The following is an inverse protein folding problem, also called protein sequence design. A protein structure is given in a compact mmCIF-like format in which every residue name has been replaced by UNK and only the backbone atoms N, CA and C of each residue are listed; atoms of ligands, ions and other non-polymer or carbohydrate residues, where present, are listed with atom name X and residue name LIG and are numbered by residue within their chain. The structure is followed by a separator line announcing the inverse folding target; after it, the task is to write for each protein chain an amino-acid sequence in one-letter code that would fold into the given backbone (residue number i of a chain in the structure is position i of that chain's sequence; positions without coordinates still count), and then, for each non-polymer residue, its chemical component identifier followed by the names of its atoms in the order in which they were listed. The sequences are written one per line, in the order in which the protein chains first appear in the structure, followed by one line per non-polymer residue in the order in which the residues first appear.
data_IF_917876017666
#
_entry.id   IF_917876017666
#
_cell.length_a   1.000
_cell.length_b   1.000
_cell.length_c   1.000
_cell.angle_alpha   90.00
_cell.angle_beta   90.00
_cell.angle_gamma   90.00
#
_symmetry.space_group_name_H-M   'P 1'
#
loop_
_entity.id
_entity.type
_entity.pdbx_description
1 polymer ?
#
# COMPACT_ATOMS: atom_id res chain seq x y z
N UNK A 1 -9.21 25.40 7.03
CA UNK A 1 -9.04 25.77 5.79
C UNK A 1 -6.96 25.46 6.15
N UNK A 2 -6.25 25.26 5.47
CA UNK A 2 -4.76 25.18 6.11
C UNK A 2 -4.59 26.70 5.14
N UNK A 3 -3.68 27.45 5.82
CA UNK A 3 -3.22 28.53 5.60
C UNK A 3 -2.05 28.18 4.76
N UNK A 4 -1.90 28.38 3.77
CA UNK A 4 -0.33 28.55 2.71
C UNK A 4 -0.88 27.88 1.11
N UNK A 5 -0.44 28.71 0.67
CA UNK A 5 -0.59 28.07 -1.25
C UNK A 5 0.24 26.63 -1.37
N UNK A 6 -0.48 26.13 -1.93
CA UNK A 6 0.60 24.92 -2.21
C UNK A 6 1.94 24.95 -2.92
N UNK A 7 3.16 24.45 -2.61
CA UNK A 7 4.26 24.89 -3.10
C UNK A 7 4.69 24.01 -4.33
N UNK A 8 4.84 24.59 -5.81
CA UNK A 8 4.76 23.85 -6.59
C UNK A 8 6.25 22.98 -6.48
N UNK A 9 6.02 21.63 -6.74
CA UNK A 9 7.32 20.57 -6.97
C UNK A 9 7.74 20.31 -8.53
N UNK A 10 9.04 21.21 -8.87
CA UNK A 10 9.07 20.62 -10.17
C UNK A 10 10.52 19.27 -10.62
N UNK A 11 10.55 18.24 -11.46
CA UNK A 11 11.28 17.26 -11.76
C UNK A 11 12.56 17.49 -11.73
N UNK A 12 12.90 18.94 -11.90
CA UNK A 12 14.30 19.24 -12.59
C UNK A 12 14.84 19.50 -11.02
N UNK A 13 13.74 20.12 -9.76
CA UNK A 13 14.50 19.76 -8.42
C UNK A 13 14.46 18.37 -7.50
N UNK A 14 14.79 17.65 -8.58
CA UNK A 14 15.33 16.21 -7.43
C UNK A 14 16.39 15.81 -7.21
N UNK A 15 16.52 15.78 -5.59
CA UNK A 15 17.45 15.25 -5.09
C UNK A 15 17.81 14.15 -4.67
N UNK A 16 18.50 12.95 -4.57
CA UNK A 16 18.61 11.84 -4.01
C UNK A 16 19.12 12.02 -2.63
N UNK A 17 17.90 11.40 -1.95
CA UNK A 17 17.65 11.36 -0.13
C UNK A 17 18.73 11.07 0.48
N UNK A 18 19.24 12.31 1.07
CA UNK A 18 20.70 12.55 2.63
C UNK A 18 20.32 11.21 3.08
N UNK A 19 19.61 10.38 3.58
CA UNK A 19 19.69 9.64 4.60
C UNK A 19 17.98 8.22 3.64
N UNK A 20 18.43 7.03 4.10
CA UNK A 20 18.14 5.83 4.00
C UNK A 20 17.45 5.04 4.98
N UNK A 21 16.45 4.49 5.07
CA UNK A 21 15.65 3.54 5.85
C UNK A 21 15.79 2.12 4.96
N UNK A 22 16.98 1.71 6.08
CA UNK A 22 16.94 0.06 5.17
C UNK A 22 16.00 -0.88 6.05
N UNK A 23 15.47 -0.82 7.39
CA UNK A 23 14.69 -1.40 8.17
C UNK A 23 13.52 -0.74 8.51
N UNK A 24 12.14 -0.88 8.49
CA UNK A 24 11.31 -0.84 8.98
C UNK A 24 10.26 -1.43 10.16
N UNK A 25 10.62 -1.64 11.23
CA UNK A 25 9.43 -2.03 12.53
C UNK A 25 8.48 -1.22 12.62
N UNK A 26 6.99 -1.67 12.63
CA UNK A 26 6.02 -1.25 13.04
C UNK A 26 5.50 -2.04 14.14
N UNK A 27 5.08 -1.32 15.52
CA UNK A 27 4.05 -1.86 16.41
C UNK A 27 3.04 -1.14 16.01
N UNK A 28 2.09 -1.67 15.86
CA UNK A 28 0.18 -0.86 15.88
C UNK A 28 -0.48 -1.28 17.01
N UNK A 29 -0.88 -0.96 18.11
CA UNK A 29 -2.26 -1.35 18.62
C UNK A 29 -2.95 -0.75 18.45
N UNK A 30 -4.13 -1.05 17.93
CA UNK A 30 -5.36 -0.59 17.45
C UNK A 30 -6.19 -0.71 18.36
N UNK A 31 -7.21 0.17 18.77
CA UNK A 31 -8.30 0.35 19.51
C UNK A 31 -9.22 1.81 19.01
N UNK A 32 -10.47 1.82 19.23
CA UNK A 32 -11.52 2.81 18.60
C UNK A 32 -11.30 3.81 18.81
N UNK A 33 -10.79 4.28 20.04
CA UNK A 33 -10.38 5.96 20.36
C UNK A 33 -9.28 6.21 19.70
N UNK A 34 -7.83 5.77 19.88
CA UNK A 34 -6.84 5.76 19.58
C UNK A 34 -5.54 4.84 19.49
N UNK A 35 -5.47 4.30 17.90
CA UNK A 35 -4.20 4.05 17.91
C UNK A 35 -3.10 4.36 18.15
N UNK A 36 -2.51 3.52 18.77
CA UNK A 36 -0.66 4.06 18.87
C UNK A 36 0.36 3.40 18.13
N UNK A 37 1.12 3.75 17.48
CA UNK A 37 2.35 3.42 16.45
C UNK A 37 3.43 3.61 16.78
N UNK A 38 4.28 2.49 17.09
CA UNK A 38 5.79 2.73 17.01
C UNK A 38 6.23 2.20 16.08
N UNK A 39 7.53 2.84 15.62
CA UNK A 39 8.04 2.72 14.77
C UNK A 39 9.57 2.94 15.36
N UNK A 40 10.69 1.77 14.55
CA UNK A 40 12.20 1.62 15.00
C UNK A 40 12.46 1.69 13.59
N UNK A 41 13.31 2.63 12.98
CA UNK A 41 13.73 3.07 11.59
C UNK A 41 15.29 2.84 11.70
N UNK A 42 16.01 1.46 10.91
CA UNK A 42 17.26 1.53 10.61
C UNK A 42 17.69 2.36 9.52
N UNK A 43 18.30 3.47 10.28
CA UNK A 43 18.71 4.81 9.27
C UNK A 43 20.29 4.68 8.91
N UNK A 44 20.79 5.22 7.62
CA UNK A 44 22.17 5.00 7.54
C UNK A 44 21.86 6.36 6.75
N UNK A 45 23.23 7.14 6.75
CA UNK A 45 23.60 8.72 5.34
C UNK A 45 23.57 7.90 4.01
N UNK A 46 22.81 8.16 3.14
CA UNK A 46 22.81 8.10 1.86
C UNK A 46 24.02 8.32 1.11
N UNK A 47 25.36 7.21 0.50
CA UNK A 47 26.40 7.79 0.07
C UNK A 47 26.25 8.31 -1.18
N UNK A 48 25.05 7.74 -1.81
CA UNK A 48 24.79 8.87 -3.24
C UNK A 48 24.06 10.20 -3.00
N UNK A 49 23.60 10.29 -2.00
CA UNK A 49 22.64 11.44 -1.45
C UNK A 49 24.25 12.59 -1.46
N UNK A 50 23.61 13.81 -0.94
CA UNK A 50 24.32 15.04 -0.49
C UNK A 50 24.54 14.85 0.96
N UNK A 51 25.47 14.94 1.55
CA UNK A 51 25.73 14.92 3.20
C UNK A 51 24.95 16.02 3.71
N UNK A 52 24.04 15.60 4.32
CA UNK A 52 22.93 16.28 5.54
C UNK A 52 23.52 16.60 6.47
N UNK A 53 23.52 17.18 7.22
CA UNK A 53 23.32 17.72 8.94
C UNK A 53 22.30 17.71 9.91
N UNK A 54 21.24 17.49 8.99
CA UNK A 54 19.64 17.85 9.08
C UNK A 54 19.01 16.73 8.54
N UNK A 55 18.49 15.41 9.43
CA UNK A 55 17.10 14.40 8.66
C UNK A 55 15.77 15.27 8.93
N UNK A 56 14.90 15.16 7.56
CA UNK A 56 13.76 15.95 7.93
C UNK A 56 12.80 14.73 7.60
N UNK A 57 11.62 14.29 8.51
CA UNK A 57 11.25 12.97 8.13
C UNK A 57 9.33 13.66 7.88
N UNK A 58 8.21 13.06 6.74
CA UNK A 58 6.97 13.94 6.94
C UNK A 58 6.10 12.91 7.65
N UNK A 59 5.03 13.86 7.90
CA UNK A 59 4.32 13.68 8.79
C UNK A 59 2.98 14.60 8.59
N UNK A 60 1.63 14.19 9.25
CA UNK A 60 0.83 14.91 9.40
C UNK A 60 0.82 15.50 10.45
N UNK A 61 0.50 16.94 10.35
CA UNK A 61 -0.07 17.64 11.69
C UNK A 61 -0.58 17.28 12.81
N UNK A 62 -1.63 16.39 12.65
CA UNK A 62 -2.44 15.69 13.59
C UNK A 62 -1.85 14.38 14.07
N UNK A 63 -0.32 13.97 13.81
CA UNK A 63 -0.15 13.47 14.80
C UNK A 63 0.65 13.82 15.98
N UNK A 64 -0.19 13.06 16.86
CA UNK A 64 -0.03 13.29 18.39
C UNK A 64 1.26 12.69 18.92
N UNK A 65 2.82 12.91 18.67
CA UNK A 65 3.81 12.67 19.15
C UNK A 65 4.47 12.77 20.62
N UNK A 66 4.41 11.39 21.28
CA UNK A 66 4.51 10.85 22.44
C UNK A 66 5.65 11.36 23.00
N UNK A 67 7.02 10.46 22.18
CA UNK A 67 8.85 10.35 22.07
C UNK A 67 9.16 10.23 20.86
N UNK A 68 10.55 10.80 21.01
CA UNK A 68 11.52 10.49 19.85
C UNK A 68 12.26 9.59 20.64
N UNK A 69 13.19 8.99 20.40
CA UNK A 69 14.38 8.21 20.32
C UNK A 69 15.45 7.73 19.57
N UNK A 70 16.84 8.05 19.96
CA UNK A 70 18.04 7.74 18.37
C UNK A 70 18.62 6.97 19.91
N UNK A 71 19.32 5.50 19.03
CA UNK A 71 20.07 4.20 19.37
C UNK A 71 19.50 3.99 21.40
N UNK A 72 18.00 4.13 21.35
CA UNK A 72 17.26 3.99 22.54
C UNK A 72 17.54 5.16 23.45
N UNK A 73 18.00 6.47 23.08
CA UNK A 73 18.20 7.64 23.96
C UNK A 73 17.10 8.09 23.87
N UNK A 74 16.15 8.86 24.61
CA UNK A 74 15.25 9.96 24.44
C UNK A 74 15.60 11.08 24.15
N UNK A 75 15.72 11.56 23.25
CA UNK A 75 15.49 12.95 22.61
C UNK A 75 15.06 14.09 23.78
N UNK A 76 14.98 15.19 23.94
CA UNK A 76 15.15 16.11 24.65
C UNK A 76 14.73 17.62 23.38
N UNK A 77 13.99 18.08 23.70
CA UNK A 77 13.03 19.14 22.92
C UNK A 77 13.73 20.25 22.12
N UNK A 78 14.92 20.02 22.45
CA UNK A 78 15.61 21.26 21.88
C UNK A 78 16.76 20.35 20.92
N UNK A 79 16.86 19.27 20.66
CA UNK A 79 17.19 18.37 19.94
C UNK A 79 16.50 17.65 18.72
N UNK A 80 15.27 18.46 18.51
CA UNK A 80 14.33 17.71 17.69
C UNK A 80 13.67 19.39 17.21
N UNK A 81 13.07 19.29 15.99
CA UNK A 81 11.34 20.48 15.88
C UNK A 81 10.31 19.61 15.34
N UNK A 82 9.29 20.02 15.54
CA UNK A 82 8.23 19.59 15.11
C UNK A 82 7.40 20.54 14.29
N UNK A 83 7.08 21.22 13.36
CA UNK A 83 6.72 22.13 12.46
C UNK A 83 6.02 21.99 11.41
N UNK A 84 4.30 22.52 10.83
CA UNK A 84 4.06 22.20 9.39
C UNK A 84 4.39 20.39 9.24
N UNK A 85 3.84 19.61 9.64
CA UNK A 85 4.13 18.07 9.15
C UNK A 85 5.62 17.95 9.25
N UNK A 86 6.59 18.61 9.37
CA UNK A 86 8.01 17.86 9.29
C UNK A 86 8.33 17.32 10.68
N UNK A 87 8.81 16.31 10.94
CA UNK A 87 9.94 15.93 11.88
C UNK A 87 11.79 16.71 11.74
N UNK A 88 12.27 17.89 12.13
CA UNK A 88 13.93 17.99 11.87
C UNK A 88 14.17 17.40 12.88
N UNK A 89 14.99 16.86 12.75
CA UNK A 89 16.21 15.67 13.85
C UNK A 89 17.80 16.47 14.12
N UNK A 90 18.81 16.74 14.37
CA UNK A 90 19.83 17.61 14.42
C UNK A 90 20.92 16.91 15.00
N UNK A 91 21.89 16.53 14.14
CA UNK A 91 23.56 16.42 14.56
C UNK A 91 23.72 14.98 14.89
N UNK A 92 23.11 14.00 13.71
CA UNK A 92 22.89 12.70 13.83
C UNK A 92 24.16 11.88 13.58
N UNK A 93 24.46 10.28 13.88
CA UNK A 93 25.31 9.80 13.90
C UNK A 93 25.17 9.21 12.07
N UNK A 94 26.02 8.87 11.08
CA UNK A 94 25.82 8.35 10.35
C UNK A 94 25.30 6.88 10.01
N UNK A 95 25.02 6.28 11.09
CA UNK A 95 24.19 5.19 11.11
C UNK A 95 23.31 5.05 12.18
N UNK A 96 22.12 4.55 12.86
CA UNK A 96 21.79 5.09 14.01
C UNK A 96 19.87 4.43 13.88
N UNK A 97 19.87 3.52 14.98
CA UNK A 97 18.28 3.60 15.03
C UNK A 97 17.17 4.51 15.57
N UNK A 98 16.40 5.29 14.91
CA UNK A 98 14.94 6.48 15.04
C UNK A 98 13.96 5.78 15.80
N UNK A 99 13.94 5.74 16.84
CA UNK A 99 12.22 5.61 17.42
C UNK A 99 11.62 6.30 17.76
N UNK A 100 10.04 6.14 17.21
CA UNK A 100 9.07 7.34 17.06
C UNK A 100 8.14 6.46 17.82
N UNK A 101 7.10 7.16 18.97
CA UNK A 101 5.60 6.66 19.57
C UNK A 101 4.89 7.66 19.23
N UNK A 102 3.86 7.81 18.27
CA UNK A 102 2.76 8.63 18.04
C UNK A 102 1.68 7.55 18.25
N UNK A 103 0.35 9.10 18.50
CA UNK A 103 -0.81 8.76 18.73
C UNK A 103 -1.73 9.02 17.68
N UNK A 104 -2.46 8.08 16.75
CA UNK A 104 -3.74 8.86 15.77
C UNK A 104 -5.13 8.05 15.99
N UNK A 105 -5.56 8.85 15.34
CA UNK A 105 -7.35 8.66 15.27
C UNK A 105 -8.02 7.92 13.85
N UNK A 106 -7.36 6.78 13.75
CA UNK A 106 -8.26 6.39 12.31
C UNK A 106 -9.51 6.37 12.02
N UNK A 107 -10.24 6.50 13.16
CA UNK A 107 -11.91 6.97 13.15
C UNK A 107 -12.24 8.28 12.89
N UNK A 108 -11.75 9.39 12.99
CA UNK A 108 -11.92 10.40 12.31
C UNK A 108 -11.15 10.72 11.42
N UNK A 109 -10.55 9.92 10.33
CA UNK A 109 -9.73 10.27 9.96
C UNK A 109 -10.92 10.33 7.93
N UNK A 110 -12.09 11.01 7.82
CA UNK A 110 -12.75 11.26 6.78
C UNK A 110 -11.57 11.65 5.22
N UNK A 111 -10.38 11.51 5.48
CA UNK A 111 -9.54 11.30 3.75
C UNK A 111 -9.50 10.50 3.76
N UNK A 112 -9.62 8.97 3.67
CA UNK A 112 -9.30 7.96 3.33
C UNK A 112 -7.99 7.67 2.85
N UNK A 113 -6.82 8.42 3.84
CA UNK A 113 -5.65 8.63 3.18
C UNK A 113 -4.62 8.32 4.49
N UNK A 114 -3.92 7.26 4.49
CA UNK A 114 -2.60 6.70 5.80
C UNK A 114 -3.62 5.33 6.62
N UNK A 115 -4.51 5.37 7.57
CA UNK A 115 -4.65 4.59 8.08
C UNK A 115 -6.06 5.06 8.66
N UNK A 116 -7.62 4.29 8.05
CA UNK A 116 -8.64 5.08 8.54
C UNK A 116 -9.51 3.99 8.72
N UNK A 117 -10.98 3.92 8.78
CA UNK A 117 -12.11 3.66 9.09
C UNK A 117 -12.28 3.29 8.52
N UNK A 118 -12.85 2.11 7.79
CA UNK A 118 -14.09 1.42 6.96
C UNK A 118 -14.97 1.04 6.88
N UNK A 119 -16.46 1.83 7.00
CA UNK A 119 -17.25 0.30 8.34
C UNK A 119 -17.09 0.48 9.74
N UNK A 120 -16.90 -1.36 9.79
CA UNK A 120 -16.28 -1.77 11.15
C UNK A 120 -14.89 -1.85 11.22
N UNK A 121 -14.44 -1.76 10.22
CA UNK A 121 -12.47 -2.20 9.83
C UNK A 121 -11.77 -0.94 9.74
N UNK A 122 -10.62 -1.46 9.89
CA UNK A 122 -9.37 -0.42 9.99
C UNK A 122 -8.71 -0.72 8.75
N UNK A 123 -8.65 0.00 7.43
CA UNK A 123 -7.31 -0.17 6.64
C UNK A 123 -7.10 1.38 6.28
N UNK A 124 -5.99 0.97 5.16
CA UNK A 124 -4.85 1.50 4.98
C UNK A 124 -4.84 2.15 3.42
N UNK A 125 -4.78 3.21 2.96
CA UNK A 125 -4.08 3.99 1.58
C UNK A 125 -2.65 4.76 2.21
N UNK A 126 -1.80 4.57 1.41
CA UNK A 126 -0.61 5.15 1.18
C UNK A 126 -0.26 5.83 0.22
N UNK A 127 -0.73 5.37 -1.02
CA UNK A 127 -0.57 5.77 -2.30
C UNK A 127 -1.52 7.72 -2.24
N UNK A 128 -0.55 8.14 -2.66
CA UNK A 128 0.86 8.51 -2.77
C UNK A 128 1.60 8.90 -2.03
N UNK A 129 1.04 9.82 -1.06
CA UNK A 129 2.07 10.12 0.46
C UNK A 129 0.87 10.03 1.69
N UNK A 130 0.51 8.76 1.87
CA UNK A 130 -0.49 8.35 2.82
C UNK A 130 -0.10 8.04 4.08
N UNK A 131 1.43 7.10 4.15
CA UNK A 131 1.89 7.03 4.83
C UNK A 131 2.48 8.17 6.17
N UNK A 132 2.58 9.09 5.54
CA UNK A 132 3.27 9.77 6.74
C UNK A 132 2.04 10.43 7.74
N UNK A 133 0.66 9.88 7.55
CA UNK A 133 -0.52 9.79 8.23
C UNK A 133 -0.49 8.54 9.40
N UNK A 134 0.71 8.27 9.34
CA UNK A 134 0.92 7.00 9.95
C UNK A 134 1.75 6.98 11.22
N UNK A 135 2.79 7.42 10.97
CA UNK A 135 3.85 7.41 11.42
C UNK A 135 5.22 8.81 10.91
N UNK A 136 6.57 9.39 11.52
CA UNK A 136 7.04 9.64 11.19
C UNK A 136 8.01 9.62 9.77
N UNK A 137 8.21 10.26 8.64
CA UNK A 137 9.07 8.69 7.91
C UNK A 137 9.54 9.66 6.67
N UNK A 138 10.49 9.00 6.03
CA UNK A 138 11.03 9.46 4.62
C UNK A 138 9.57 8.65 2.98
N UNK A 139 8.77 9.52 3.49
CA UNK A 139 7.35 9.16 2.57
C UNK A 139 7.72 9.86 1.13
N UNK A 140 8.81 8.94 0.49
CA UNK A 140 8.68 9.21 -0.85
C UNK A 140 9.53 7.69 -1.61
N UNK A 141 9.13 7.41 -2.59
CA UNK A 141 9.05 5.84 -3.58
C UNK A 141 10.57 5.61 -3.58
N UNK A 142 11.80 6.63 -3.64
CA UNK A 142 12.91 6.04 -3.98
C UNK A 142 14.13 5.51 -2.29
N UNK A 143 13.06 5.80 -1.19
CA UNK A 143 13.32 5.47 -0.28
C UNK A 143 12.72 4.14 -0.05
N UNK A 144 13.75 2.48 -0.20
CA UNK A 144 13.18 0.99 0.04
C UNK A 144 13.57 0.70 1.68
N UNK A 145 12.86 0.13 1.91
CA UNK A 145 12.89 -0.42 3.28
C UNK A 145 12.03 -1.92 3.18
N UNK A 146 12.77 -2.73 3.97
CA UNK A 146 12.33 -3.82 4.21
C UNK A 146 11.63 -3.66 5.90
N UNK A 147 10.02 -4.34 5.87
CA UNK A 147 9.01 -4.27 6.53
C UNK A 147 8.84 -5.61 7.26
N UNK A 148 8.84 -4.92 9.04
CA UNK A 148 8.70 -6.23 9.71
C UNK A 148 6.84 -4.84 10.50
N UNK A 149 5.77 -5.87 10.52
CA UNK A 149 4.48 -5.10 11.22
C UNK A 149 3.86 -5.54 12.17
N UNK A 150 4.14 -5.40 13.20
CA UNK A 150 3.33 -5.99 14.43
C UNK A 150 2.08 -5.23 14.97
N UNK A 151 0.96 -6.17 14.42
CA UNK A 151 -0.47 -5.55 14.60
C UNK A 151 -0.92 -6.51 15.87
N UNK A 152 -1.42 -5.33 17.22
CA UNK A 152 -2.29 -5.87 18.40
C UNK A 152 -3.56 -5.29 18.10
N UNK A 153 -4.50 -5.88 18.51
CA UNK A 153 -5.83 -5.24 18.46
C UNK A 153 -6.85 -6.62 19.21
N UNK A 154 -8.03 -5.77 19.51
CA UNK A 154 -9.30 -6.63 19.93
C UNK A 154 -9.51 -7.88 19.40
N UNK A 155 -9.32 -8.99 20.36
CA UNK A 155 -9.87 -10.31 19.51
C UNK A 155 -11.13 -10.37 19.23
N UNK A 156 -11.88 -9.92 19.74
CA UNK A 156 -13.53 -10.06 19.20
C UNK A 156 -14.16 -9.13 18.29
N UNK A 157 -13.46 -8.10 18.04
CA UNK A 157 -13.87 -7.03 17.15
C UNK A 157 -13.39 -7.23 15.93
N UNK A 158 -11.83 -7.82 16.12
CA UNK A 158 -10.95 -7.62 14.89
C UNK A 158 -10.00 -9.20 14.54
N UNK A 159 -10.91 -10.14 14.76
CA UNK A 159 -10.18 -11.49 14.62
C UNK A 159 -9.63 -12.30 12.99
N UNK A 160 -9.44 -11.08 12.09
CA UNK A 160 -8.22 -10.88 11.02
C UNK A 160 -7.66 -9.24 11.39
N UNK A 161 -6.24 -9.46 11.24
CA UNK A 161 -4.90 -8.97 11.35
C UNK A 161 -4.06 -9.36 9.89
N UNK A 162 -3.78 -8.11 9.01
CA UNK A 162 -3.03 -8.39 7.90
C UNK A 162 -2.22 -7.32 7.58
N UNK A 163 -0.99 -7.49 7.22
CA UNK A 163 -0.45 -6.58 6.71
C UNK A 163 0.46 -7.31 5.37
N UNK A 164 1.90 -6.76 5.17
CA UNK A 164 2.13 -6.87 4.12
C UNK A 164 3.25 -8.43 4.21
N UNK A 165 3.37 -9.51 3.46
CA UNK A 165 4.37 -10.45 3.42
C UNK A 165 3.64 -11.58 4.41
N UNK A 166 4.56 -12.27 4.97
CA UNK A 166 4.16 -13.41 5.73
C UNK A 166 3.83 -13.61 6.89
N UNK A 167 2.89 -14.29 8.01
CA UNK A 167 3.22 -14.38 8.51
C UNK A 167 3.99 -14.80 9.67
N UNK A 168 4.92 -14.32 10.70
CA UNK A 168 5.79 -14.79 11.38
C UNK A 168 5.43 -15.40 12.79
N UNK A 169 4.66 -14.55 13.39
CA UNK A 169 3.67 -15.26 14.65
C UNK A 169 2.50 -14.94 14.56
N UNK A 170 1.44 -15.28 15.79
CA UNK A 170 0.18 -15.06 15.88
C UNK A 170 0.31 -15.44 17.51
N UNK A 171 -0.06 -14.33 18.61
CA UNK A 171 0.31 -14.78 19.63
C UNK A 171 -1.37 -14.14 20.45
N UNK A 172 -1.95 -15.34 21.19
CA UNK A 172 -3.16 -14.65 22.18
C UNK A 172 -3.07 -14.00 23.48
N UNK A 173 -3.41 -13.00 23.63
CA UNK A 173 -2.86 -12.10 24.41
C UNK A 173 -4.17 -12.23 25.40
N UNK A 174 -5.30 -13.07 25.56
CA UNK A 174 -6.87 -13.10 26.27
C UNK A 174 -7.55 -12.04 25.54
N UNK A 175 -8.21 -10.67 25.76
CA UNK A 175 -8.93 -9.93 24.98
C UNK A 175 -8.31 -9.82 23.64
N UNK A 176 -6.93 -9.45 23.92
CA UNK A 176 -6.52 -9.07 22.56
C UNK A 176 -5.41 -10.02 22.03
N UNK A 177 -5.34 -9.91 20.66
CA UNK A 177 -3.95 -11.26 20.04
C UNK A 177 -3.32 -10.10 19.51
N UNK A 178 -2.26 -10.90 18.92
CA UNK A 178 -1.61 -10.23 17.78
C UNK A 178 -0.89 -10.93 16.62
N UNK A 179 -0.58 -10.70 16.12
CA UNK A 179 0.04 -10.96 15.00
C UNK A 179 1.71 -9.91 14.22
N UNK A 180 2.56 -10.62 13.96
CA UNK A 180 3.50 -9.96 13.34
C UNK A 180 3.76 -11.02 11.70
N UNK A 181 3.89 -9.56 10.58
CA UNK A 181 4.35 -9.81 9.60
C UNK A 181 5.64 -9.53 9.02
N UNK A 182 6.33 -10.17 7.73
CA UNK A 182 7.35 -9.71 7.31
C UNK A 182 6.78 -9.92 5.87
N UNK A 183 7.41 -8.81 5.57
CA UNK A 183 7.68 -8.78 3.89
C UNK A 183 9.62 -8.04 3.95
N UNK A 184 10.09 -9.78 3.06
CA UNK A 184 11.80 -9.65 2.80
C UNK A 184 11.74 -8.47 1.45
N UNK A 185 11.03 -8.31 0.86
CA UNK A 185 11.67 -7.04 0.10
C UNK A 185 11.19 -5.96 0.06
N UNK A 186 12.15 -5.09 -0.32
CA UNK A 186 12.67 -3.67 -0.22
C UNK A 186 11.61 -3.28 -1.04
N UNK A 187 10.55 -2.22 -0.13
CA UNK A 187 9.26 -1.88 -0.89
C UNK A 187 9.45 -0.30 -0.25
N UNK A 188 9.07 0.97 -0.93
CA UNK A 188 8.49 2.20 -0.74
C UNK A 188 7.44 2.08 0.64
N UNK A 189 7.04 2.65 1.11
CA UNK A 189 6.06 3.30 2.07
C UNK A 189 4.98 3.53 1.43
N UNK A 190 4.35 3.91 0.17
CA UNK A 190 3.43 3.65 -0.26
C UNK A 190 2.62 2.62 -0.71
N UNK A 191 3.58 1.18 -0.55
CA UNK A 191 3.27 0.53 -0.66
C UNK A 191 2.46 -0.87 0.78
N UNK A 192 2.94 -0.18 1.96
CA UNK A 192 2.36 -1.09 3.25
C UNK A 192 1.05 -0.78 2.94
N UNK A 193 0.59 -1.41 3.70
CA UNK A 193 -0.99 -2.24 3.69
C UNK A 193 -1.34 -2.62 5.20
N UNK A 194 -2.04 -2.37 5.91
CA UNK A 194 -2.86 -2.90 6.88
C UNK A 194 -3.91 -2.88 6.70
N UNK A 195 -4.76 -4.20 7.19
CA UNK A 195 -6.19 -4.26 7.54
C UNK A 195 -6.45 -5.14 9.09
N UNK A 196 -7.49 -4.32 9.64
CA UNK A 196 -8.22 -5.38 10.83
C UNK A 196 -9.32 -5.37 10.89
N UNK A 197 -10.13 -6.86 11.38
CA UNK A 197 -11.60 -6.38 10.48
C UNK A 197 -11.98 -7.68 11.41
N UNK A 198 -13.65 -8.09 11.20
CA UNK A 198 -14.09 -8.96 11.42
C UNK A 198 -14.56 -9.26 9.74
N UNK A 199 -13.66 -10.58 9.04
CA UNK A 199 -13.98 -10.69 7.67
C UNK A 199 -13.77 -12.53 7.61
N UNK A 200 -14.55 -12.97 6.93
CA UNK A 200 -14.83 -14.38 6.08
C UNK A 200 -13.39 -14.21 4.76
N UNK A 201 -13.08 -14.94 4.67
CA UNK A 201 -12.30 -15.32 3.43
C UNK A 201 -12.40 -16.44 2.67
N UNK A 202 -12.41 -16.85 1.58
CA UNK A 202 -11.99 -17.78 0.55
C UNK A 202 -10.80 -17.92 0.22
N UNK A 203 -9.81 -19.43 0.49
CA UNK A 203 -8.83 -19.47 0.10
C UNK A 203 -8.78 -20.89 -1.14
N UNK A 204 -7.82 -20.62 -2.25
CA UNK A 204 -7.18 -21.52 -2.65
C UNK A 204 -5.69 -21.53 -3.14
N UNK A 205 -5.14 -21.91 -4.02
CA UNK A 205 -3.71 -22.02 -4.22
C UNK A 205 -3.42 -22.05 -5.77
N UNK A 206 -1.79 -21.43 -6.23
CA UNK A 206 -1.75 -21.81 -7.62
C UNK A 206 0.13 -21.68 -7.35
N UNK A 207 -0.50 -23.03 -8.30
CA UNK A 207 1.46 -23.20 -8.28
C UNK A 207 2.28 -22.88 -9.39
N UNK A 208 3.17 -22.40 -8.82
CA UNK A 208 4.16 -21.29 -10.46
C UNK A 208 4.92 -22.50 -10.98
N UNK A 209 5.29 -21.54 -12.22
CA UNK A 209 6.13 -22.44 -12.97
C UNK A 209 7.07 -23.24 -12.57
N UNK A 210 7.62 -22.84 -11.60
CA UNK A 210 9.09 -23.29 -10.65
C UNK A 210 8.19 -24.19 -10.18
N UNK A 211 7.01 -24.32 -9.55
CA UNK A 211 6.58 -25.24 -8.61
C UNK A 211 6.69 -25.04 -7.21
N UNK A 212 6.43 -23.95 -7.15
CA UNK A 212 6.24 -23.06 -5.85
C UNK A 212 5.06 -22.77 -5.26
N UNK A 213 4.39 -23.33 -4.57
CA UNK A 213 2.77 -23.20 -3.85
C UNK A 213 2.23 -22.03 -3.44
N UNK A 214 1.90 -21.24 -3.86
CA UNK A 214 1.42 -19.84 -3.56
C UNK A 214 -0.37 -19.97 -3.09
N UNK A 215 -0.29 -19.29 -1.62
CA UNK A 215 -1.55 -19.87 -0.74
C UNK A 215 -2.69 -18.09 -1.49
N UNK A 216 -3.74 -17.89 -1.88
CA UNK A 216 -4.61 -17.09 -2.29
C UNK A 216 -5.65 -17.17 -1.28
N UNK A 217 -5.71 -15.88 -0.89
CA UNK A 217 -6.94 -15.67 0.41
C UNK A 217 -7.72 -14.25 -0.38
N UNK A 218 -8.87 -14.23 -0.60
CA UNK A 218 -9.67 -13.30 -0.46
C UNK A 218 -11.02 -12.97 0.69
N UNK A 219 -10.66 -11.64 1.02
CA UNK A 219 -11.19 -11.08 2.33
C UNK A 219 -12.28 -10.55 2.22
N UNK A 220 -13.59 -10.57 2.64
CA UNK A 220 -14.90 -9.82 2.29
C UNK A 220 -15.72 -9.58 3.75
N UNK A 221 -16.37 -9.27 3.96
CA UNK A 221 -17.75 -8.90 4.65
C UNK A 221 -18.32 -9.96 4.55
N UNK A 222 -19.04 -11.02 5.62
CA UNK A 222 -19.71 -12.13 5.57
C UNK A 222 -21.19 -12.29 4.46
N UNK A 223 -21.56 -10.98 4.10
CA UNK A 223 -22.74 -10.73 3.25
C UNK A 223 -22.27 -10.97 2.04
N UNK A 224 -20.81 -10.45 1.38
CA UNK A 224 -20.01 -10.42 0.16
C UNK A 224 -19.28 -11.96 0.04
N UNK A 225 -18.93 -12.74 0.79
CA UNK A 225 -18.13 -14.21 0.46
C UNK A 225 -18.64 -15.06 0.05
N UNK A 226 -19.77 -14.90 -1.02
CA UNK A 226 -20.65 -15.34 -2.60
C UNK A 226 -20.45 -14.75 -3.30
N UNK A 227 -19.69 -13.51 -3.53
CA UNK A 227 -19.58 -12.98 -4.65
C UNK A 227 -18.02 -13.01 -5.23
N UNK A 228 -16.94 -13.53 -4.63
CA UNK A 228 -15.65 -13.79 -4.89
C UNK A 228 -14.73 -14.34 -5.98
N UNK A 229 -15.55 -15.70 -6.03
CA UNK A 229 -15.64 -16.67 -6.88
C UNK A 229 -14.67 -16.25 -7.86
N UNK A 230 -15.40 -15.25 -8.79
CA UNK A 230 -14.94 -14.97 -9.78
C UNK A 230 -13.58 -13.88 -10.12
N UNK A 231 -13.27 -13.29 -8.62
CA UNK A 231 -12.05 -12.79 -8.76
C UNK A 231 -10.99 -13.56 -8.40
N UNK A 232 -11.06 -14.80 -7.34
CA UNK A 232 -10.12 -15.63 -7.19
C UNK A 232 -9.67 -16.09 -8.34
N UNK A 233 -10.87 -16.64 -9.73
CA UNK A 233 -10.68 -17.20 -10.74
C UNK A 233 -9.44 -16.32 -11.77
N UNK A 234 -10.16 -14.82 -11.99
CA UNK A 234 -9.32 -14.09 -12.22
C UNK A 234 -8.15 -14.12 -11.83
N UNK A 235 -7.38 -13.82 -10.93
CA UNK A 235 -6.58 -13.81 -10.01
C UNK A 235 -5.62 -15.14 -10.27
N UNK A 236 -5.76 -16.39 -10.23
CA UNK A 236 -5.27 -17.51 -11.34
C UNK A 236 -4.94 -17.18 -12.80
N UNK A 237 -5.68 -16.53 -13.87
CA UNK A 237 -5.34 -16.18 -14.80
C UNK A 237 -4.88 -15.26 -15.20
N UNK A 238 -4.18 -14.06 -13.94
CA UNK A 238 -3.55 -13.36 -14.28
C UNK A 238 -2.34 -13.98 -14.15
N UNK A 239 -2.14 -14.56 -13.18
CA UNK A 239 -0.85 -15.49 -12.53
C UNK A 239 -0.31 -16.26 -13.48
N UNK A 240 -1.07 -17.35 -14.06
CA UNK A 240 -1.06 -18.04 -15.24
C UNK A 240 -0.57 -17.47 -16.30
N UNK A 241 -1.20 -16.42 -16.70
CA UNK A 241 -1.06 -15.13 -18.35
C UNK A 241 0.01 -14.70 -17.85
N UNK A 242 0.57 -13.99 -16.69
CA UNK A 242 2.09 -13.58 -16.64
C UNK A 242 3.01 -13.95 -16.28
N UNK A 243 3.58 -15.47 -15.63
CA UNK A 243 4.12 -16.48 -16.42
C UNK A 243 4.54 -16.87 -17.97
N UNK A 244 3.44 -16.88 -18.61
CA UNK A 244 3.23 -17.73 -19.86
C UNK A 244 3.59 -16.32 -21.11
N UNK A 245 3.44 -15.04 -20.40
CA UNK A 245 3.38 -14.00 -21.43
C UNK A 245 4.46 -13.00 -21.32
N UNK A 246 5.19 -12.96 -19.84
CA UNK A 246 6.83 -12.16 -19.31
C UNK A 246 6.85 -12.69 -18.87
N UNK A 247 7.34 -14.45 -18.39
CA UNK A 247 7.80 -15.26 -17.69
C UNK A 247 8.45 -14.55 -16.25
N UNK A 248 7.08 -14.24 -15.60
CA UNK A 248 6.71 -13.40 -14.22
C UNK A 248 6.25 -14.60 -13.16
N UNK A 249 6.94 -15.37 -12.46
CA UNK A 249 6.22 -16.04 -11.18
C UNK A 249 5.85 -15.17 -10.05
N UNK A 250 4.98 -15.07 -8.93
CA UNK A 250 4.80 -14.42 -7.93
C UNK A 250 6.08 -14.80 -7.11
N UNK A 251 6.14 -13.52 -6.06
CA UNK A 251 7.43 -13.75 -5.81
C UNK A 251 7.40 -14.52 -3.71
N UNK A 252 6.32 -14.23 -3.44
CA UNK A 252 5.76 -14.74 -1.61
C UNK A 252 5.23 -15.42 -2.13
N UNK A 253 4.79 -15.92 -0.49
CA UNK A 253 4.00 -17.70 -0.26
C UNK A 253 2.51 -17.77 -0.48
N UNK A 254 1.87 -16.53 0.10
CA UNK A 254 1.16 -15.97 0.43
C UNK A 254 0.28 -14.37 -0.83
N UNK A 255 -0.27 -14.56 -1.43
CA UNK A 255 -1.56 -13.23 -2.26
C UNK A 255 -2.50 -12.86 -1.12
N UNK A 256 -2.71 -11.89 -0.64
CA UNK A 256 -4.21 -11.28 -0.38
C UNK A 256 -4.79 -10.51 -1.02
N UNK A 257 -5.90 -10.54 -1.14
CA UNK A 257 -6.66 -9.58 -1.10
C UNK A 257 -8.14 -8.97 -0.40
N UNK A 258 -8.35 -7.95 -0.33
CA UNK A 258 -9.40 -7.41 0.79
C UNK A 258 -9.98 -6.20 -0.09
N UNK A 259 -11.59 -7.26 -0.08
CA UNK A 259 -12.44 -6.03 -0.60
C UNK A 259 -13.01 -5.04 0.39
N UNK A 260 -12.84 -4.08 0.20
CA UNK A 260 -13.70 -2.38 1.07
C UNK A 260 -14.69 -1.72 0.18
N UNK A 261 -15.36 -1.37 1.17
CA UNK A 261 -16.47 -0.42 0.36
C UNK A 261 -16.15 0.98 0.84
N UNK A 262 -15.57 1.85 1.19
CA UNK A 262 -15.43 2.85 1.43
C UNK A 262 -13.84 2.98 0.89
N UNK A 263 -13.33 2.81 -0.14
CA UNK A 263 -12.01 3.34 -1.08
C UNK A 263 -12.13 4.11 -2.07
N UNK A 264 -11.51 5.07 -1.46
CA UNK A 264 -11.32 6.26 -2.83
C UNK A 264 -10.66 6.23 -4.15
N UNK A 265 -10.16 5.06 -4.60
CA UNK A 265 -9.31 4.27 -5.91
C UNK A 265 -9.91 3.08 -6.07
N UNK A 266 -9.67 2.66 -7.06
CA UNK A 266 -10.40 1.34 -7.92
C UNK A 266 -9.88 0.37 -6.68
N UNK A 267 -8.40 -0.29 -6.97
CA UNK A 267 -8.16 -0.86 -6.03
C UNK A 267 -6.56 -0.47 -5.91
N UNK A 268 -5.64 -1.09 -5.14
CA UNK A 268 -4.56 -0.56 -4.58
C UNK A 268 -3.19 -1.85 -4.59
N UNK A 269 -2.25 -2.08 -5.47
CA UNK A 269 -1.43 -2.89 -5.51
C UNK A 269 -0.50 -3.24 -4.61
N UNK A 270 -0.65 -3.21 -2.76
CA UNK A 270 0.08 -2.62 -1.81
C UNK A 270 0.80 -4.29 -1.68
N UNK A 271 2.03 -4.83 -1.41
CA UNK A 271 2.83 -5.87 -1.82
C UNK A 271 2.41 -6.94 -1.15
N UNK A 272 1.71 -7.83 -1.70
CA UNK A 272 0.95 -9.36 -1.14
C UNK A 272 -0.56 -8.82 -0.54
N UNK A 273 -0.95 -7.41 -0.19
CA UNK A 273 -2.02 -7.68 0.48
C UNK A 273 -2.87 -6.33 -0.30
N UNK A 274 -2.97 -6.68 -1.76
CA UNK A 274 -4.07 -5.99 -2.53
C UNK A 274 -5.73 -5.25 -1.72
N UNK A 275 -5.62 -3.62 -1.97
CA UNK A 275 -6.94 -3.46 -0.78
C UNK A 275 -7.95 -3.41 -2.30
N UNK A 276 -9.01 -3.29 -2.37
CA UNK A 276 -10.29 -3.69 -3.49
C UNK A 276 -11.26 -2.59 -3.13
N UNK A 277 -11.69 -1.73 -4.07
CA UNK A 277 -13.11 -1.34 -3.74
C UNK A 277 -14.05 -2.39 -4.43
N UNK A 278 -15.02 -2.79 -3.53
CA UNK A 278 -16.15 -3.79 -3.54
C UNK A 278 -16.83 -3.75 -5.15
N UNK A 279 -16.92 -2.76 -5.46
CA UNK A 279 -17.31 -2.32 -7.07
C UNK A 279 -16.30 -2.97 -8.02
N UNK A 280 -14.96 -2.82 -7.42
CA UNK A 280 -13.99 -4.00 -8.38
C UNK A 280 -13.86 -5.28 -8.28
N UNK A 281 -14.38 -6.01 -6.76
CA UNK A 281 -14.09 -7.23 -6.97
C UNK A 281 -15.07 -8.26 -6.95
N UNK A 282 -16.59 -7.64 -6.40
CA UNK A 282 -17.34 -8.41 -5.73
C UNK A 282 -18.00 -8.59 -7.33
N UNK A 283 -18.83 -9.81 -7.89
CA UNK A 283 -19.41 -10.10 -9.09
C UNK A 283 -20.01 -11.76 -8.80
N UNK A 284 -21.33 -11.39 -8.99
CA UNK A 284 -22.14 -12.72 -9.16
C UNK A 284 -22.65 -12.86 -10.49
N UNK A 285 -23.26 -13.83 -10.91
CA UNK A 285 -23.99 -14.01 -11.96
C UNK A 285 -25.53 -13.58 -12.55
N UNK A 286 -25.71 -13.78 -10.55
CA UNK A 286 -27.64 -13.38 -11.10
C UNK A 286 -27.45 -11.36 -10.78
N UNK A 287 -26.40 -10.91 -10.72
CA UNK A 287 -26.32 -9.48 -10.56
C UNK A 287 -25.32 -8.82 -11.14
N UNK A 288 -24.26 -9.38 -11.66
CA UNK A 288 -23.00 -8.75 -12.64
C UNK A 288 -23.48 -8.94 -14.07
N UNK A 289 -22.89 -7.90 -14.96
CA UNK A 289 -23.07 -7.97 -16.00
C UNK A 289 -21.62 -8.34 -16.50
N UNK A 290 -22.24 -8.78 -18.09
CA UNK A 290 -20.55 -9.06 -18.65
C UNK A 290 -19.50 -7.90 -18.45
N UNK A 291 -19.58 -7.18 -18.77
CA UNK A 291 -18.86 -5.92 -18.63
C UNK A 291 -18.21 -5.50 -17.28
N UNK A 292 -19.39 -5.93 -16.28
CA UNK A 292 -18.64 -6.02 -14.83
C UNK A 292 -17.61 -7.15 -14.31
N UNK A 293 -18.35 -8.24 -14.99
CA UNK A 293 -16.81 -9.36 -15.28
C UNK A 293 -15.65 -9.16 -15.75
N UNK A 294 -15.96 -8.51 -16.84
CA UNK A 294 -14.66 -8.24 -17.32
C UNK A 294 -14.21 -6.86 -16.22
N UNK A 295 -14.47 -6.06 -15.82
CA UNK A 295 -13.81 -5.17 -15.52
C UNK A 295 -13.22 -5.64 -13.99
N UNK A 296 -13.94 -6.71 -13.32
CA UNK A 296 -13.29 -7.24 -11.89
C UNK A 296 -12.24 -7.99 -12.47
N UNK A 297 -11.98 -8.53 -13.68
CA UNK A 297 -10.72 -9.37 -14.85
C UNK A 297 -10.04 -8.42 -14.57
N UNK A 298 -10.17 -7.53 -15.54
CA UNK A 298 -9.02 -6.50 -15.76
C UNK A 298 -8.54 -5.95 -14.61
N UNK A 299 -9.49 -5.32 -13.41
CA UNK A 299 -8.83 -4.82 -11.91
C UNK A 299 -7.81 -6.00 -11.33
N UNK A 300 -8.51 -7.10 -11.02
CA UNK A 300 -7.42 -8.13 -10.34
C UNK A 300 -6.43 -8.13 -11.00
N UNK A 301 -6.25 -8.22 -12.70
CA UNK A 301 -4.58 -8.54 -13.00
C UNK A 301 -4.17 -7.17 -13.49
N UNK A 302 -4.83 -6.34 -13.16
CA UNK A 302 -3.71 -4.94 -13.07
C UNK A 302 -2.99 -4.90 -12.04
N UNK A 303 -3.81 -4.81 -10.94
CA UNK A 303 -2.68 -4.97 -9.23
C UNK A 303 -2.21 -6.27 -9.13
N UNK A 304 -2.16 -7.18 -9.93
CA UNK A 304 -1.59 -8.23 -9.53
C UNK A 304 0.16 -7.97 -10.55
N UNK A 305 -0.45 -8.01 -11.73
CA UNK A 305 0.40 -6.95 -12.43
C UNK A 305 1.62 -6.17 -11.85
N UNK A 306 1.45 -5.15 -11.01
CA UNK A 306 2.05 -3.96 -10.54
C UNK A 306 3.16 -5.22 -9.61
N UNK A 307 2.70 -6.27 -9.16
CA UNK A 307 4.00 -6.91 -8.19
C UNK A 307 5.13 -6.76 -8.72
N UNK A 308 5.18 -6.80 -10.02
CA UNK A 308 6.17 -6.84 -11.33
C UNK A 308 7.01 -4.97 -11.47
N UNK A 309 5.85 -4.34 -12.03
CA UNK A 309 5.74 -3.37 -12.55
C UNK A 309 4.93 -2.14 -11.67
N UNK A 310 5.37 -1.87 -10.30
CA UNK A 310 5.63 -0.91 -9.50
C UNK A 310 6.04 -1.40 -8.25
N UNK A 311 6.16 -2.54 -7.65
CA UNK A 311 6.38 -3.19 -6.61
C UNK A 311 7.83 -3.38 -6.83
N UNK A 312 8.48 -4.59 -7.49
CA UNK A 312 9.92 -5.19 -7.81
C UNK A 312 10.71 -4.29 -8.30
N UNK A 313 9.99 -3.56 -9.20
CA UNK A 313 10.76 -2.20 -9.91
C UNK A 313 9.90 -0.75 -9.52
N UNK A 314 10.18 -0.08 -8.88
CA UNK A 314 8.82 1.38 -8.42
C UNK A 314 9.32 2.34 -8.90
N UNK A 315 8.93 3.68 -8.97
CA UNK A 315 9.41 4.69 -9.71
C UNK A 315 10.14 5.14 -8.57
N UNK A 316 11.45 6.19 -9.00
CA UNK A 316 11.79 7.07 -8.16
C UNK A 316 10.97 8.15 -7.83
N UNK A 317 10.34 9.00 -8.31
CA UNK A 317 9.58 10.44 -7.62
C UNK A 317 8.48 10.17 -8.69
N UNK A 318 7.67 10.44 -7.70
CA UNK A 318 5.78 10.38 -8.32
C UNK A 318 5.60 11.04 -9.46
N UNK A 319 6.71 12.15 -10.08
CA UNK A 319 6.98 12.57 -12.23
C UNK A 319 6.97 11.24 -12.92
N UNK A 320 7.68 10.18 -12.13
CA UNK A 320 7.73 8.91 -13.13
C UNK A 320 6.75 8.10 -13.19
N UNK A 321 5.27 8.44 -12.27
CA UNK A 321 4.37 7.80 -12.16
C UNK A 321 3.69 6.92 -13.37
N UNK A 322 3.83 7.03 -14.65
CA UNK A 322 3.75 6.91 -15.80
C UNK A 322 4.18 5.24 -16.24
N UNK A 323 5.47 5.75 -15.59
CA UNK A 323 6.43 4.33 -16.13
C UNK A 323 5.82 3.15 -15.01
N UNK A 324 5.13 3.04 -13.99
CA UNK A 324 4.00 1.96 -13.40
C UNK A 324 2.69 1.90 -14.33
N UNK A 325 2.08 2.82 -14.34
CA UNK A 325 0.64 2.94 -14.58
C UNK A 325 0.88 2.76 -16.06
N UNK A 326 1.11 3.31 -16.60
CA UNK A 326 0.89 3.21 -17.88
C UNK A 326 2.11 1.63 -18.50
N UNK A 327 2.88 1.06 -18.29
CA UNK A 327 3.04 -0.24 -18.14
C UNK A 327 2.32 -1.17 -17.64
N UNK A 328 1.64 -1.15 -16.53
CA UNK A 328 0.82 -2.42 -16.04
C UNK A 328 -0.47 -2.00 -16.86
N UNK A 329 -1.27 -0.68 -17.13
CA UNK A 329 -1.98 -0.26 -18.24
C UNK A 329 -1.77 -1.45 -19.13
N UNK A 330 -1.21 -1.09 -19.79
CA UNK A 330 -0.25 -1.85 -21.28
C UNK A 330 -0.61 -3.50 -21.04
N UNK A 331 -0.22 -4.10 -19.77
CA UNK A 331 -0.28 -5.38 -19.50
C UNK A 331 -1.82 -5.63 -19.32
N UNK A 332 -2.66 -4.78 -18.64
CA UNK A 332 -3.74 -5.30 -18.01
C UNK A 332 -4.71 -5.22 -19.72
N UNK A 333 -4.33 -4.30 -20.43
CA UNK A 333 -5.05 -4.71 -21.82
C UNK A 333 -4.74 -5.66 -22.89
N UNK A 334 -3.25 -6.28 -22.69
CA UNK A 334 -3.22 -7.10 -23.53
C UNK A 334 -3.49 -8.43 -22.75
N UNK A 335 -3.55 -9.04 -21.65
CA UNK A 335 -4.44 -9.56 -20.55
C UNK A 335 -5.45 -9.80 -21.42
N UNK A 336 -6.56 -8.83 -20.89
CA UNK A 336 -7.97 -8.74 -21.46
C UNK A 336 -7.70 -8.99 -22.91
N UNK A 337 -7.15 -8.69 -24.26
CA UNK A 337 -7.36 -8.73 -25.30
C UNK A 337 -7.24 -10.03 -25.45
N UNK A 338 -6.26 -10.97 -24.62
CA UNK A 338 -6.45 -12.61 -25.04
C UNK A 338 -7.19 -13.31 -24.37
N UNK A 339 -8.12 -12.83 -23.36
CA UNK A 339 -8.68 -13.53 -22.43
C UNK A 339 -10.05 -13.14 -23.46
N UNK A 340 -10.64 -12.27 -24.00
CA UNK A 340 -11.52 -11.63 -24.78
C UNK A 340 -11.20 -11.44 -26.25
N UNK A 341 -12.04 -10.79 -26.65
CA UNK A 341 -11.65 -9.73 -27.94
C UNK A 341 -10.99 -9.32 -28.27
N UNK A 342 -9.78 -9.11 -28.61
CA UNK A 342 -8.67 -8.06 -28.69
C UNK A 342 -9.15 -7.07 -29.77
N UNK A 343 -10.27 -7.34 -30.72
CA UNK A 343 -10.67 -6.67 -31.47
C UNK A 343 -11.73 -5.39 -30.44
N UNK A 344 -12.57 -5.80 -29.98
CA UNK A 344 -13.32 -5.25 -28.85
C UNK A 344 -12.80 -4.12 -27.84
N UNK A 345 -12.07 -4.97 -27.30
CA UNK A 345 -10.82 -4.21 -26.26
C UNK A 345 -10.09 -3.46 -26.74
N UNK A 346 -8.98 -3.37 -28.31
CA UNK A 346 -8.85 -2.01 -28.64
C UNK A 346 -9.82 -0.88 -29.39
N UNK A 347 -10.72 -1.29 -29.48
CA UNK A 347 -12.05 -0.13 -29.49
C UNK A 347 -12.39 0.95 -28.38
N UNK A 348 -12.71 0.22 -27.42
CA UNK A 348 -12.90 0.66 -25.80
C UNK A 348 -11.54 1.27 -25.77
N UNK A 349 -10.10 0.56 -25.70
CA UNK A 349 -9.26 1.99 -25.67
C UNK A 349 -9.18 3.04 -26.33
N UNK A 350 -9.44 2.79 -27.58
CA UNK A 350 -9.03 3.50 -28.29
C UNK A 350 -10.34 4.88 -28.33
N UNK A 351 -11.55 4.77 -27.89
CA UNK A 351 -12.50 5.43 -27.85
C UNK A 351 -12.06 5.82 -26.55
N UNK A 352 -11.42 5.61 -25.12
CA UNK A 352 -11.33 6.19 -24.26
C UNK A 352 -10.19 7.40 -24.37
N UNK A 353 -9.37 7.16 -25.32
CA UNK A 353 -8.38 8.14 -25.80
C UNK A 353 -9.57 9.42 -26.07
N UNK A 354 -10.17 9.00 -27.14
CA UNK A 354 -10.80 9.83 -27.65
C UNK A 354 -11.34 10.66 -27.04
N UNK A 355 -12.59 10.32 -26.33
CA UNK A 355 -13.34 10.78 -25.27
C UNK A 355 -13.23 11.48 -24.36
N UNK A 356 -11.98 10.76 -23.63
CA UNK A 356 -11.03 11.54 -22.17
C UNK A 356 -9.93 11.97 -22.35
N UNK A 357 -9.18 11.18 -22.76
CA UNK A 357 -7.25 11.79 -22.89
C UNK A 357 -7.37 13.25 -23.80
N UNK A 358 -7.44 12.73 -25.20
CA UNK A 358 -7.14 14.31 -25.80
C UNK A 358 -8.35 15.42 -25.20
N UNK A 359 -9.50 15.28 -24.85
CA UNK A 359 -10.01 16.65 -23.92
C UNK A 359 -9.02 17.73 -23.35
N UNK A 360 -8.19 16.01 -22.19
CA UNK A 360 -7.61 16.84 -21.46
C UNK A 360 -6.30 16.97 -21.71
N UNK A 361 -5.60 16.68 -22.74
CA UNK A 361 -4.56 17.08 -23.26
C UNK A 361 -5.13 18.70 -23.53
N UNK A 362 -5.66 18.69 -24.29
CA UNK A 362 -6.55 20.12 -24.95
C UNK A 362 -6.73 20.84 -24.15
N UNK A 363 -6.95 20.46 -22.61
CA UNK A 363 -7.40 21.26 -21.61
C UNK A 363 -6.31 21.86 -20.72
N UNK A 364 -6.65 22.83 -19.53
CA UNK A 364 -6.10 23.51 -19.13
C UNK A 364 -5.06 22.97 -17.91
N UNK A 365 -5.23 21.30 -18.13
CA UNK A 365 -3.89 20.93 -17.27
C UNK A 365 -3.14 20.10 -17.98
N UNK A 366 -2.96 20.34 -19.21
CA UNK A 366 -2.04 19.31 -19.91
C UNK A 366 -0.47 20.30 -20.03
#
# INVERSE_FOLDING_TARGET
MREGQPHVIHLKDYEVPGYLIEQTALDVELSEEETRVRASLTMKQNPEGRRETRLVLDGSTDLATQSIAIDGRQLSHNEYAIEDGKLTLFDLPEQFVLETDVTIKPQDNKSLSGLYQSGDMFCTQCEAEGFRNITWYLDRPDVLSEFTTTITADKAKYPVLLSNGNAQSREDLGDKHRVTWHDPFLKPAYLYALVAGDLEFIEDTFTTASGRQVTLQIFTEAHNIDKVDFAMESLKTSMRWDEETYGREYDLDIFMVVAVDSFNMGAMENKGLNIFNTSCVLAHPETTTDAGFQRVESVVAHEYFHNWSGNRVTCRDWFQLSLKEGFTVLRDQQFSADQWSSSVCRIEQVQMLRSAQFPEDAGPMA
#
